data_IF_267162014685
#
_entry.id   IF_267162014685
#
_cell.length_a   1.000
_cell.length_b   1.000
_cell.length_c   1.000
_cell.angle_alpha   90.00
_cell.angle_beta   90.00
_cell.angle_gamma   90.00
#
_symmetry.space_group_name_H-M   'P 1'
#
loop_
_entity.id
_entity.type
_entity.pdbx_description
1 polymer ?
#
# COMPACT_ATOMS: atom_id res chain seq x y z
N UNK A 1 34.30 10.40 50.37
CA UNK A 1 32.95 10.18 49.65
C UNK A 1 32.42 11.89 49.31
N UNK A 2 32.33 11.79 48.01
CA UNK A 2 32.32 13.19 47.91
C UNK A 2 30.76 13.29 47.05
N UNK A 3 29.64 14.13 48.34
CA UNK A 3 28.03 14.57 47.56
C UNK A 3 28.54 14.78 46.46
N UNK A 4 27.50 14.34 45.66
CA UNK A 4 27.33 14.89 44.57
C UNK A 4 26.11 16.15 44.60
N UNK A 5 26.50 17.44 44.67
CA UNK A 5 25.39 18.36 44.65
C UNK A 5 24.95 18.36 43.34
N UNK A 6 23.47 17.80 43.50
CA UNK A 6 22.22 18.23 42.67
C UNK A 6 22.20 19.33 42.45
N UNK A 7 22.20 20.03 40.84
CA UNK A 7 22.31 21.62 40.64
C UNK A 7 20.19 21.45 40.92
N UNK A 8 19.93 22.91 41.56
CA UNK A 8 18.57 23.26 40.91
C UNK A 8 18.27 23.42 39.61
N UNK A 9 17.31 23.27 39.10
CA UNK A 9 17.20 23.39 37.83
C UNK A 9 16.56 25.15 37.74
N UNK A 10 17.22 25.71 36.77
CA UNK A 10 17.05 27.21 36.29
C UNK A 10 15.05 27.28 35.77
N UNK A 11 14.49 28.46 35.90
CA UNK A 11 13.15 28.53 35.39
C UNK A 11 13.61 28.38 33.54
N UNK A 12 14.25 28.58 33.10
CA UNK A 12 14.75 28.31 31.67
C UNK A 12 14.66 26.58 31.34
N UNK A 13 15.56 25.55 32.43
CA UNK A 13 15.24 24.55 32.71
C UNK A 13 13.92 23.81 32.88
N UNK A 14 12.94 24.56 33.57
CA UNK A 14 11.56 24.45 34.01
C UNK A 14 10.73 24.53 32.39
N UNK A 15 11.01 25.71 31.91
CA UNK A 15 10.39 25.89 30.93
C UNK A 15 10.04 25.32 29.56
N UNK A 16 12.07 24.85 29.40
CA UNK A 16 12.08 24.02 28.26
C UNK A 16 11.46 22.50 28.50
N UNK A 17 11.45 22.17 29.99
CA UNK A 17 11.09 20.80 29.94
C UNK A 17 9.21 21.02 29.86
N UNK A 18 8.64 21.59 30.42
CA UNK A 18 7.39 22.53 30.39
C UNK A 18 6.69 21.94 29.00
N UNK A 19 7.42 22.77 28.00
CA UNK A 19 7.50 22.96 26.57
C UNK A 19 7.55 21.55 25.74
N UNK A 20 8.73 20.33 26.22
CA UNK A 20 9.04 19.42 25.95
C UNK A 20 7.49 18.46 26.32
N UNK A 21 6.98 18.62 27.53
CA UNK A 21 5.79 17.31 28.26
C UNK A 21 5.11 17.59 27.68
N UNK A 22 4.45 18.81 27.28
CA UNK A 22 3.19 19.27 26.51
C UNK A 22 3.18 18.99 24.92
N UNK A 23 4.34 19.33 24.10
CA UNK A 23 4.83 18.50 22.81
C UNK A 23 4.71 17.12 22.88
N UNK A 24 5.28 16.67 24.27
CA UNK A 24 5.25 14.86 24.13
C UNK A 24 3.15 14.75 24.32
N UNK A 25 2.93 15.34 25.53
CA UNK A 25 0.98 15.16 25.27
C UNK A 25 0.65 15.07 24.44
N UNK A 26 0.64 16.24 23.39
CA UNK A 26 -0.06 16.55 22.36
C UNK A 26 0.65 15.23 21.32
N UNK A 27 1.51 14.74 20.94
CA UNK A 27 2.16 13.76 20.40
C UNK A 27 1.54 12.75 20.83
N UNK A 28 1.40 12.41 21.67
CA UNK A 28 0.83 11.00 22.45
C UNK A 28 -0.75 10.67 22.16
N UNK A 29 -1.45 11.83 22.36
CA UNK A 29 -2.66 12.16 22.02
C UNK A 29 -2.89 11.94 20.69
N UNK A 30 -2.67 12.44 19.88
CA UNK A 30 -2.60 12.55 18.38
C UNK A 30 -2.45 11.04 18.05
N UNK A 31 -1.14 10.22 18.27
CA UNK A 31 -0.73 8.79 17.96
C UNK A 31 -1.98 8.50 18.77
N UNK A 32 -3.10 8.41 19.36
CA UNK A 32 -3.86 7.49 20.34
C UNK A 32 -5.06 7.71 19.23
N UNK A 33 -5.43 8.98 18.98
CA UNK A 33 -6.48 9.25 17.75
C UNK A 33 -6.10 8.60 16.58
N UNK A 34 -4.93 8.84 16.01
CA UNK A 34 -4.42 7.38 14.72
C UNK A 34 -4.54 5.96 14.97
N UNK A 35 -4.46 5.49 16.24
CA UNK A 35 -4.14 4.19 16.58
C UNK A 35 -5.90 3.94 16.40
N UNK A 36 -6.80 4.87 16.94
CA UNK A 36 -8.25 4.21 17.06
C UNK A 36 -8.96 4.39 15.42
N UNK A 37 -8.36 5.29 14.70
CA UNK A 37 -8.88 5.28 13.54
C UNK A 37 -9.04 3.81 12.94
N UNK A 38 -7.76 3.08 13.19
CA UNK A 38 -7.45 2.04 12.68
C UNK A 38 -8.98 1.12 12.59
N UNK A 39 -9.23 0.30 13.97
CA UNK A 39 -10.21 -0.39 14.35
C UNK A 39 -11.71 0.10 13.52
N UNK A 40 -11.52 1.16 13.75
CA UNK A 40 -13.19 1.99 12.93
C UNK A 40 -12.99 1.69 11.59
N UNK A 41 -12.18 2.13 10.80
CA UNK A 41 -12.07 1.79 9.26
C UNK A 41 -11.98 0.49 8.66
N UNK A 42 -11.40 -0.80 9.89
CA UNK A 42 -11.30 -2.01 9.50
C UNK A 42 -12.85 -2.34 9.36
N UNK A 43 -13.40 -2.33 10.42
CA UNK A 43 -15.36 -2.33 10.60
C UNK A 43 -16.27 -1.89 9.42
N UNK A 44 -16.50 -0.73 9.31
CA UNK A 44 -16.98 0.14 8.20
C UNK A 44 -16.50 0.73 7.22
N UNK A 45 -15.63 0.51 7.09
CA UNK A 45 -14.72 0.94 5.32
C UNK A 45 -14.37 2.69 5.38
N UNK A 46 -13.97 3.29 4.44
CA UNK A 46 -13.78 4.44 4.64
C UNK A 46 -14.44 5.32 4.48
N UNK A 47 -15.61 5.05 3.53
CA UNK A 47 -16.94 5.52 3.60
C UNK A 47 -17.62 6.13 4.70
N UNK A 48 -18.25 4.78 5.24
CA UNK A 48 -19.15 4.91 6.74
C UNK A 48 -17.76 4.80 7.93
N UNK A 49 -16.82 5.48 8.13
CA UNK A 49 -16.14 6.27 8.86
C UNK A 49 -16.66 7.35 9.48
N UNK A 50 -16.94 8.32 10.44
CA UNK A 50 -17.14 8.97 10.80
C UNK A 50 -16.23 9.65 12.15
N UNK A 51 -15.79 11.02 12.66
CA UNK A 51 -15.53 11.46 13.79
C UNK A 51 -16.07 10.84 14.80
N UNK A 52 -17.01 10.34 14.73
CA UNK A 52 -18.05 10.35 16.17
C UNK A 52 -17.25 8.56 16.58
N UNK A 53 -18.01 7.87 15.64
CA UNK A 53 -16.74 6.54 15.74
C UNK A 53 -15.36 6.49 16.35
N UNK A 54 -14.93 7.58 15.41
CA UNK A 54 -13.16 7.35 15.87
C UNK A 54 -13.02 8.02 17.05
N UNK A 55 -13.32 9.13 17.36
CA UNK A 55 -13.80 9.61 19.07
C UNK A 55 -14.16 8.43 20.10
N UNK A 56 -14.94 7.54 19.73
CA UNK A 56 -15.92 7.14 20.94
C UNK A 56 -14.15 5.45 20.89
N UNK A 57 -14.14 5.42 19.66
CA UNK A 57 -12.66 4.20 19.98
C UNK A 57 -11.70 5.03 20.72
N UNK A 58 -11.38 6.01 20.41
CA UNK A 58 -10.22 6.66 21.40
C UNK A 58 -10.56 6.78 22.61
N UNK A 59 -11.40 7.32 22.87
CA UNK A 59 -12.25 7.54 23.87
C UNK A 59 -12.04 8.92 24.58
N UNK A 60 -11.83 9.83 23.68
CA UNK A 60 -12.24 11.17 23.59
C UNK A 60 -13.52 11.98 23.11
N UNK A 61 -14.04 13.19 23.37
CA UNK A 61 -14.71 13.74 23.12
C UNK A 61 -14.49 13.94 21.61
N UNK A 62 -15.65 14.60 20.48
CA UNK A 62 -15.78 14.83 19.36
C UNK A 62 -14.62 16.65 19.51
N UNK A 63 -15.40 17.36 20.39
CA UNK A 63 -14.12 18.73 20.06
C UNK A 63 -12.56 18.17 20.16
N UNK A 64 -11.73 17.24 21.19
CA UNK A 64 -10.86 16.70 20.98
C UNK A 64 -10.19 16.50 19.61
N UNK A 65 -10.96 15.46 19.06
CA UNK A 65 -10.25 15.32 17.50
C UNK A 65 -10.63 16.24 16.71
N UNK A 66 -11.25 17.33 16.42
CA UNK A 66 -11.05 18.54 15.85
C UNK A 66 -10.09 19.22 16.14
N UNK A 67 -9.94 19.69 17.11
CA UNK A 67 -8.35 20.07 17.59
C UNK A 67 -7.01 19.48 17.45
N UNK A 68 -7.04 18.31 17.13
CA UNK A 68 -5.92 17.32 16.49
C UNK A 68 -5.59 17.35 14.92
N UNK A 69 -7.15 16.96 14.32
CA UNK A 69 -7.22 16.78 13.00
C UNK A 69 -8.82 17.35 12.40
N UNK A 70 -8.05 18.61 11.41
CA UNK A 70 -9.53 18.91 10.75
C UNK A 70 -10.56 17.65 10.32
N UNK A 71 -10.60 16.87 9.67
CA UNK A 71 -11.49 16.42 8.92
C UNK A 71 -11.27 14.61 9.20
N UNK A 72 -11.86 13.91 9.30
CA UNK A 72 -11.48 12.05 8.95
C UNK A 72 -10.32 12.09 7.87
N UNK A 73 -10.37 12.47 6.76
CA UNK A 73 -9.40 12.50 5.83
C UNK A 73 -8.14 12.72 6.11
N UNK A 74 -7.65 13.99 7.18
CA UNK A 74 -6.52 14.42 7.98
C UNK A 74 -5.94 12.96 8.78
N UNK A 75 -6.88 12.47 9.52
CA UNK A 75 -6.29 11.24 10.54
C UNK A 75 -5.93 10.20 9.27
N UNK A 76 -6.87 9.58 8.39
CA UNK A 76 -6.11 8.61 7.46
C UNK A 76 -5.23 9.12 6.59
N UNK A 77 -5.46 10.15 6.09
CA UNK A 77 -3.71 10.27 5.50
C UNK A 77 -2.33 10.63 6.54
N UNK A 78 -2.64 10.87 7.29
CA UNK A 78 -1.21 10.57 8.38
C UNK A 78 -0.89 9.54 9.01
N UNK A 79 -1.96 8.65 9.02
CA UNK A 79 -2.06 7.39 9.29
C UNK A 79 -1.16 6.69 8.43
N UNK A 80 -1.62 6.44 7.46
CA UNK A 80 -0.77 6.35 6.21
C UNK A 80 0.27 6.71 5.71
N UNK A 81 0.72 7.98 5.48
CA UNK A 81 1.53 8.52 5.36
C UNK A 81 3.44 8.49 6.35
N UNK A 82 2.48 7.96 7.52
CA UNK A 82 3.74 7.71 8.60
C UNK A 82 4.13 5.90 8.11
N UNK A 83 2.87 4.85 7.72
CA UNK A 83 3.53 4.02 7.64
C UNK A 83 4.40 3.67 6.56
N UNK A 84 3.99 4.76 5.04
CA UNK A 84 4.49 4.62 4.07
C UNK A 84 6.00 4.89 4.06
N UNK A 85 6.09 6.17 4.96
CA UNK A 85 7.51 6.72 5.38
C UNK A 85 8.09 5.69 6.20
N UNK A 86 7.63 5.04 6.99
CA UNK A 86 9.08 4.16 7.94
C UNK A 86 9.25 2.93 7.05
N UNK A 87 8.39 2.22 5.65
CA UNK A 87 8.62 1.86 4.90
C UNK A 87 9.34 1.78 4.00
N UNK A 88 9.65 2.92 3.33
CA UNK A 88 10.46 3.51 2.50
C UNK A 88 12.11 4.01 3.48
N UNK A 89 12.07 4.20 4.64
CA UNK A 89 12.87 4.84 4.98
C UNK A 89 13.99 3.25 5.42
N UNK A 90 13.68 2.07 5.83
CA UNK A 90 13.90 0.89 6.14
C UNK A 90 14.37 -0.02 5.17
N UNK A 91 13.32 0.24 3.56
CA UNK A 91 14.00 -0.26 2.53
C UNK A 91 15.44 0.54 1.95
N UNK A 92 15.37 1.82 2.26
CA UNK A 92 16.50 3.10 1.89
C UNK A 92 18.00 2.54 2.38
N UNK A 93 17.51 1.79 4.00
CA UNK A 93 18.78 1.29 4.36
C UNK A 93 19.21 0.18 4.19
N UNK A 94 18.19 -0.50 3.83
CA UNK A 94 18.42 -2.02 3.30
C UNK A 94 19.06 -1.95 1.68
N UNK A 95 19.02 -1.37 1.20
CA UNK A 95 19.47 -0.66 -0.19
C UNK A 95 20.97 -0.20 -0.47
N UNK A 96 20.98 0.52 1.24
CA UNK A 96 22.63 0.99 1.05
C UNK A 96 23.47 0.14 2.06
N UNK A 97 23.15 -0.57 2.32
CA UNK A 97 23.52 -1.64 3.15
C UNK A 97 24.78 -2.78 1.72
N UNK A 98 25.55 -3.13 3.02
CA UNK A 98 26.48 -3.55 2.15
C UNK A 98 26.67 -5.27 2.03
N UNK A 99 25.04 -5.61 1.95
CA UNK A 99 25.08 -7.07 2.09
C UNK A 99 24.49 -8.00 0.89
N UNK A 100 25.05 -8.97 0.51
CA UNK A 100 24.23 -9.59 -0.88
C UNK A 100 23.12 -9.53 -1.06
N UNK A 101 22.91 -9.21 -2.34
CA UNK A 101 21.44 -8.44 -3.04
C UNK A 101 20.18 -9.26 -2.96
N UNK A 102 20.32 -11.15 -2.97
CA UNK A 102 19.97 -11.90 -2.24
C UNK A 102 19.28 -11.58 -0.69
N UNK A 103 20.49 -11.36 0.37
CA UNK A 103 20.37 -11.18 1.55
C UNK A 103 19.10 -9.71 2.06
N UNK A 104 19.17 -8.79 0.65
CA UNK A 104 18.69 -7.37 0.82
C UNK A 104 17.62 -7.66 0.20
N UNK A 105 16.85 -8.91 -0.71
CA UNK A 105 16.10 -8.80 -1.14
C UNK A 105 14.76 -9.79 -0.19
N UNK A 106 15.55 -10.37 0.84
CA UNK A 106 14.93 -11.19 1.88
C UNK A 106 14.29 -10.57 2.71
N UNK A 107 15.29 -9.31 3.29
CA UNK A 107 15.59 -8.31 3.79
C UNK A 107 13.96 -7.32 3.84
N UNK A 108 14.56 -6.89 2.37
CA UNK A 108 13.06 -5.86 2.25
C UNK A 108 11.56 -6.28 2.16
N UNK A 109 11.63 -7.64 1.51
CA UNK A 109 10.34 -8.76 2.06
C UNK A 109 10.15 -9.10 3.66
N UNK A 110 11.21 -9.03 4.41
CA UNK A 110 10.60 -8.93 5.79
C UNK A 110 10.70 -7.73 6.18
N UNK A 111 11.01 -6.84 5.80
CA UNK A 111 10.47 -4.89 6.38
C UNK A 111 9.57 -4.85 6.35
N UNK A 112 8.99 -4.79 4.47
CA UNK A 112 7.48 -4.52 4.14
C UNK A 112 6.42 -5.12 4.75
N UNK A 113 6.68 -6.65 5.44
CA UNK A 113 5.67 -7.40 5.71
C UNK A 113 5.71 -7.32 7.36
N UNK A 114 6.43 -6.86 8.12
CA UNK A 114 6.83 -6.37 9.19
C UNK A 114 6.25 -4.79 9.71
N UNK A 115 6.30 -3.89 8.87
CA UNK A 115 5.64 -2.80 8.74
C UNK A 115 4.13 -2.86 8.75
N UNK A 116 3.63 -3.47 7.22
CA UNK A 116 2.39 -4.01 7.35
C UNK A 116 1.49 -4.38 8.74
N UNK A 117 1.77 -5.24 9.62
CA UNK A 117 1.82 -5.70 10.57
C UNK A 117 1.48 -4.36 11.59
N UNK A 118 2.38 -3.79 11.67
CA UNK A 118 3.08 -2.81 12.74
C UNK A 118 1.97 -1.46 12.61
N UNK A 119 1.27 -1.27 10.84
CA UNK A 119 0.28 0.05 10.43
C UNK A 119 -0.92 -0.85 10.51
N UNK A 120 -1.24 -1.94 10.38
CA UNK A 120 -2.60 -2.36 10.46
C UNK A 120 -3.89 -1.97 11.01
N UNK A 121 -4.86 -1.67 10.28
CA UNK A 121 -5.15 -2.15 9.22
C UNK A 121 -4.94 -1.15 8.38
N UNK A 122 -4.14 0.16 8.34
CA UNK A 122 -4.26 1.17 7.57
C UNK A 122 -3.77 1.47 6.27
N UNK A 123 -2.50 0.93 6.48
CA UNK A 123 -1.68 0.31 4.96
C UNK A 123 -2.58 -0.68 4.17
N UNK A 124 -3.11 -1.49 4.76
CA UNK A 124 -4.19 -2.83 3.92
C UNK A 124 -5.12 -2.18 3.16
N UNK A 125 -5.86 -1.12 3.94
CA UNK A 125 -6.78 -0.59 3.14
C UNK A 125 -6.71 0.03 2.26
N UNK A 126 -5.18 1.00 2.22
CA UNK A 126 -4.98 1.98 1.47
C UNK A 126 -4.48 0.78 0.50
N UNK A 127 -3.95 -0.35 0.37
CA UNK A 127 -3.73 -1.07 -0.48
C UNK A 127 -4.90 -1.79 -1.28
N UNK A 128 -5.70 -1.94 -0.70
CA UNK A 128 -7.10 -2.44 -0.97
C UNK A 128 -7.72 -1.62 -1.90
N UNK A 129 -7.77 -0.48 -1.56
CA UNK A 129 -8.66 0.72 -2.78
C UNK A 129 -7.84 1.39 -3.76
N UNK A 130 -6.72 0.22 -3.74
CA UNK A 130 -5.78 0.24 -5.32
C UNK A 130 -5.05 1.99 -5.07
N UNK A 131 -4.53 2.15 -4.09
CA UNK A 131 -3.94 3.76 -3.45
C UNK A 131 -4.65 4.74 -3.88
N UNK A 132 -6.32 4.71 -3.26
CA UNK A 132 -7.01 4.87 -4.74
C UNK A 132 -7.56 6.54 -4.29
N UNK A 133 -7.90 7.31 -5.07
CA UNK A 133 -8.46 8.76 -5.66
C UNK A 133 -10.10 8.99 -4.46
N UNK A 134 -10.27 8.12 -3.70
CA UNK A 134 -11.52 8.13 -3.05
C UNK A 134 -11.20 9.15 -1.43
N UNK A 135 -10.17 8.86 -0.98
CA UNK A 135 -9.19 10.04 0.49
C UNK A 135 -8.99 10.70 0.11
N UNK A 136 -8.45 11.30 -1.21
CA UNK A 136 -7.13 12.06 -1.08
C UNK A 136 -7.42 13.06 -1.64
N UNK A 137 -7.35 14.67 -1.18
CA UNK A 137 -6.79 15.94 -2.01
C UNK A 137 -5.66 15.56 -2.54
N UNK A 138 -5.45 16.42 -4.00
CA UNK A 138 -4.38 16.24 -5.17
C UNK A 138 -2.80 16.11 -4.74
N UNK A 139 -3.00 16.89 -3.59
CA UNK A 139 -0.95 17.57 -2.91
C UNK A 139 -0.96 16.14 -2.45
N UNK A 140 -1.26 15.79 -1.80
CA UNK A 140 -1.52 14.46 -0.90
C UNK A 140 -1.37 12.79 -1.56
N UNK A 141 -2.30 13.15 -2.62
CA UNK A 141 -2.13 11.90 -3.61
C UNK A 141 -0.79 12.02 -4.31
N UNK A 142 0.02 12.76 -4.52
CA UNK A 142 1.59 13.08 -5.07
C UNK A 142 1.99 12.24 -3.89
N UNK A 143 2.50 12.45 -2.78
CA UNK A 143 3.47 12.25 -2.04
C UNK A 143 2.81 10.80 -1.39
N UNK A 144 1.65 10.17 -1.43
CA UNK A 144 1.38 8.89 -1.26
C UNK A 144 2.20 8.26 -2.40
N UNK A 145 1.81 8.56 -3.80
CA UNK A 145 2.40 8.11 -5.06
C UNK A 145 3.73 8.23 -5.20
N UNK A 146 4.22 9.30 -4.73
CA UNK A 146 6.02 9.17 -4.81
C UNK A 146 7.08 8.03 -4.47
N UNK A 147 5.83 7.94 -2.68
CA UNK A 147 6.37 7.12 -1.76
C UNK A 147 5.94 5.64 -2.43
N UNK A 148 4.79 5.28 -2.87
CA UNK A 148 4.50 3.95 -3.61
C UNK A 148 5.45 4.13 -4.75
N UNK A 149 6.11 4.87 -5.67
CA UNK A 149 7.07 4.50 -6.41
C UNK A 149 8.14 4.16 -6.00
N UNK A 150 8.86 5.36 -4.89
CA UNK A 150 9.96 4.95 -3.86
C UNK A 150 9.86 3.88 -3.50
N UNK A 151 9.09 3.14 -3.24
CA UNK A 151 9.14 1.69 -2.78
C UNK A 151 9.15 0.46 -3.78
N UNK A 152 8.63 1.39 -4.56
CA UNK A 152 8.97 0.14 -6.33
C UNK A 152 10.02 0.20 -6.81
N UNK A 153 10.91 1.48 -6.55
CA UNK A 153 12.18 1.96 -7.24
C UNK A 153 13.35 1.29 -6.44
N UNK A 154 12.84 1.12 -4.86
CA UNK A 154 14.14 0.16 -4.26
C UNK A 154 14.25 -0.88 -4.26
N UNK A 155 12.55 -1.86 -4.33
CA UNK A 155 13.06 -3.40 -4.74
C UNK A 155 13.11 -3.33 -6.06
N UNK A 156 13.21 -2.66 -7.14
CA UNK A 156 13.92 -2.51 -8.40
C UNK A 156 14.83 -2.70 -8.28
N UNK A 157 15.80 -1.60 -7.49
CA UNK A 157 17.14 -1.52 -7.18
C UNK A 157 18.21 -2.83 -6.93
N UNK A 158 17.59 -3.47 -5.95
CA UNK A 158 17.71 -4.42 -5.25
C UNK A 158 18.03 -5.88 -6.10
N UNK A 159 17.10 -5.68 -6.90
CA UNK A 159 16.76 -6.79 -7.94
C UNK A 159 17.91 -6.84 -9.34
N UNK A 160 17.74 -5.31 -9.44
CA UNK A 160 19.35 -5.19 -10.88
C UNK A 160 20.49 -5.46 -10.17
N UNK A 161 21.04 -5.56 -9.10
CA UNK A 161 21.75 -5.31 -8.31
C UNK A 161 22.50 -7.20 -8.49
N UNK A 162 21.31 -7.86 -7.96
CA UNK A 162 21.38 -9.33 -8.09
C UNK A 162 21.65 -9.74 -9.05
N UNK A 163 20.76 -9.69 -10.53
CA UNK A 163 20.98 -9.89 -11.39
C UNK A 163 22.62 -9.37 -12.32
N UNK A 164 22.89 -8.00 -11.95
CA UNK A 164 24.14 -7.82 -12.28
C UNK A 164 25.27 -8.32 -11.62
N UNK A 165 25.41 -9.18 -10.37
CA UNK A 165 26.01 -9.65 -10.02
C UNK A 165 25.98 -10.93 -10.20
N UNK A 166 24.91 -11.72 -10.69
CA UNK A 166 24.66 -13.00 -11.09
C UNK A 166 24.24 -13.89 -10.32
N UNK A 167 23.89 -13.35 -9.54
CA UNK A 167 23.16 -14.19 -8.04
C UNK A 167 21.16 -14.55 -8.21
N UNK A 168 21.08 -13.54 -8.52
CA UNK A 168 19.10 -13.20 -9.71
C UNK A 168 19.55 -13.48 -10.95
N UNK A 169 18.86 -14.90 -11.21
CA UNK A 169 18.85 -15.60 -12.67
C UNK A 169 17.11 -15.48 -13.24
N UNK A 170 16.75 -14.92 -13.47
CA UNK A 170 15.25 -13.77 -13.92
C UNK A 170 14.96 -14.01 -15.55
N UNK A 171 14.24 -14.54 -16.31
CA UNK A 171 14.02 -14.29 -17.36
C UNK A 171 12.72 -12.93 -17.77
N UNK A 172 12.58 -11.95 -17.05
CA UNK A 172 11.91 -10.97 -17.01
C UNK A 172 13.11 -9.51 -16.78
N UNK A 173 12.32 -8.62 -17.32
CA UNK A 173 13.40 -7.44 -16.94
C UNK A 173 13.53 -6.78 -15.26
N UNK A 174 14.02 -6.23 -14.64
CA UNK A 174 14.26 -6.54 -13.83
C UNK A 174 12.96 -5.34 -12.99
N UNK A 175 12.74 -4.83 -13.49
CA UNK A 175 11.58 -4.03 -12.71
C UNK A 175 9.78 -4.63 -13.28
N UNK A 176 9.93 -5.61 -14.40
CA UNK A 176 8.84 -6.29 -13.72
C UNK A 176 8.86 -7.45 -12.91
N UNK A 177 9.95 -7.72 -12.79
CA UNK A 177 10.49 -9.05 -11.70
C UNK A 177 10.02 -8.12 -10.69
N UNK A 178 10.40 -7.05 -10.45
CA UNK A 178 10.26 -6.00 -9.21
C UNK A 178 9.02 -5.94 -8.92
N UNK A 179 8.07 -5.96 -9.80
CA UNK A 179 6.43 -5.86 -9.81
C UNK A 179 5.97 -6.96 -9.19
N UNK A 180 6.66 -8.06 -9.81
CA UNK A 180 6.15 -9.19 -9.07
C UNK A 180 6.00 -9.49 -7.71
N UNK A 181 7.43 -9.57 -7.35
CA UNK A 181 7.64 -9.46 -5.77
C UNK A 181 6.56 -8.40 -5.21
N UNK A 182 6.83 -7.18 -5.26
CA UNK A 182 5.91 -6.05 -5.01
C UNK A 182 4.23 -6.72 -4.78
N UNK A 183 3.52 -7.06 -6.16
CA UNK A 183 2.70 -7.56 -6.60
C UNK A 183 1.73 -8.76 -4.99
N UNK A 184 3.17 -9.61 -4.81
CA UNK A 184 3.09 -10.58 -4.18
C UNK A 184 2.72 -9.78 -2.31
N UNK A 185 3.46 -8.98 -2.10
CA UNK A 185 3.30 -8.18 -0.76
C UNK A 185 2.09 -7.25 -0.62
N UNK A 186 1.54 -6.62 -1.55
CA UNK A 186 0.67 -6.24 -1.87
C UNK A 186 -0.74 -6.81 -1.55
N UNK A 187 -0.95 -8.19 -2.44
CA UNK A 187 -1.42 -8.93 -1.70
C UNK A 187 -2.33 -9.76 -1.05
N UNK A 188 -1.52 -9.31 0.16
CA UNK A 188 -1.19 -9.62 1.70
C UNK A 188 -2.49 -8.97 1.85
N UNK A 189 -2.73 -7.72 1.67
CA UNK A 189 -3.57 -6.83 1.77
C UNK A 189 -5.78 -7.25 1.78
N UNK A 190 -5.43 -8.61 1.22
CA UNK A 190 -6.67 -8.60 1.01
C UNK A 190 -7.27 -10.27 2.02
N UNK A 191 -6.16 -10.79 2.71
CA UNK A 191 -6.40 -12.19 3.13
C UNK A 191 -5.14 -12.11 4.41
N UNK A 192 -4.46 -11.16 4.70
CA UNK A 192 -3.53 -11.26 6.33
C UNK A 192 -3.87 -10.61 6.91
N UNK A 193 -4.87 -11.16 8.11
CA UNK A 193 -4.61 -10.28 9.08
C UNK A 193 -4.40 -10.85 10.57
N UNK A 194 -3.35 -9.93 11.02
CA UNK A 194 -2.09 -10.31 12.67
C UNK A 194 -2.64 -10.56 13.54
N UNK A 195 -2.51 -11.46 14.24
CA UNK A 195 -3.22 -12.30 15.44
C UNK A 195 -3.65 -13.64 14.75
N UNK A 196 -3.31 -14.13 14.35
CA UNK A 196 -3.84 -15.60 13.71
C UNK A 196 -2.50 -16.48 13.36
N UNK A 197 -3.00 -17.77 13.26
CA UNK A 197 -1.73 -18.64 13.25
C UNK A 197 -0.29 -18.08 12.54
N UNK A 198 -0.81 -17.62 11.81
CA UNK A 198 0.72 -17.17 10.98
C UNK A 198 0.61 -15.59 10.99
N UNK A 199 2.24 -15.56 11.29
CA UNK A 199 2.89 -14.38 11.67
C UNK A 199 3.40 -13.16 10.68
N UNK A 200 3.41 -11.91 10.31
CA UNK A 200 4.12 -11.41 9.40
C UNK A 200 5.28 -12.18 9.09
N UNK A 201 6.04 -12.48 10.14
CA UNK A 201 7.32 -13.08 9.76
C UNK A 201 7.12 -14.40 8.83
N UNK A 202 6.39 -15.62 9.51
CA UNK A 202 5.98 -16.76 8.59
C UNK A 202 5.60 -16.68 7.25
N UNK A 203 5.30 -15.44 7.09
CA UNK A 203 4.66 -15.33 5.55
C UNK A 203 5.67 -14.29 4.78
N UNK A 204 6.48 -13.67 5.33
CA UNK A 204 7.43 -12.76 4.92
C UNK A 204 8.71 -14.06 4.30
N UNK A 205 9.04 -15.12 5.01
CA UNK A 205 10.12 -16.10 5.20
C UNK A 205 9.47 -16.97 3.65
N UNK A 206 8.20 -17.63 4.37
CA UNK A 206 7.73 -18.32 2.57
C UNK A 206 7.86 -17.45 1.36
N UNK A 207 7.69 -16.24 1.56
CA UNK A 207 7.64 -15.43 0.19
C UNK A 207 9.49 -15.27 -0.35
N UNK A 208 9.52 -15.11 0.97
CA UNK A 208 11.23 -15.02 0.16
C UNK A 208 11.89 -16.11 -0.53
N UNK A 209 11.47 -17.44 0.34
CA UNK A 209 11.71 -18.35 -0.13
C UNK A 209 11.25 -18.70 -1.64
N UNK A 210 9.99 -18.44 -1.92
CA UNK A 210 9.48 -19.07 -3.28
C UNK A 210 9.98 -17.86 -4.16
N UNK A 211 10.41 -16.30 -4.23
CA UNK A 211 10.76 -14.90 -5.16
C UNK A 211 12.23 -15.73 -4.88
N UNK A 212 13.29 -16.19 -3.84
CA UNK A 212 14.59 -16.93 -4.08
C UNK A 212 14.98 -17.75 -4.95
N UNK A 213 13.74 -19.05 -4.52
CA UNK A 213 14.15 -20.44 -4.80
C UNK A 213 13.88 -20.18 -6.64
N UNK A 214 12.98 -19.60 -6.92
CA UNK A 214 12.51 -19.28 -8.15
C UNK A 214 13.65 -18.52 -9.12
N UNK A 215 14.35 -17.47 -8.30
CA UNK A 215 15.40 -16.60 -9.07
C UNK A 215 16.69 -16.29 -8.93
N UNK A 216 16.85 -17.80 -8.06
CA UNK A 216 18.06 -17.94 -7.91
C UNK A 216 18.93 -19.02 -9.20
N UNK A 217 20.18 -18.93 -9.81
CA UNK A 217 20.68 -19.80 -10.71
C UNK A 217 20.34 -21.51 -10.20
N UNK A 218 19.73 -21.80 -10.74
CA UNK A 218 19.86 -23.18 -11.57
C UNK A 218 19.85 -23.56 -12.61
N UNK A 219 20.03 -24.87 -13.18
CA UNK A 219 20.28 -25.24 -14.40
C UNK A 219 18.69 -24.90 -15.05
N UNK A 220 19.13 -24.17 -16.31
CA UNK A 220 17.52 -23.36 -17.09
C UNK A 220 16.42 -24.91 -16.90
N UNK A 221 15.02 -24.32 -16.61
CA UNK A 221 14.43 -25.23 -16.69
C UNK A 221 14.16 -25.31 -17.87
N UNK A 222 13.87 -26.20 -18.51
CA UNK A 222 13.82 -26.60 -20.48
C UNK A 222 12.24 -26.20 -20.16
N UNK A 223 12.20 -25.18 -20.81
CA UNK A 223 10.82 -24.36 -20.89
C UNK A 223 9.94 -24.97 -22.32
N UNK A 224 8.89 -25.80 -21.68
CA UNK A 224 7.91 -26.32 -23.13
C UNK A 224 7.83 -25.06 -24.42
N UNK A 225 7.89 -25.50 -25.07
CA UNK A 225 8.22 -24.46 -26.06
C UNK A 225 6.50 -23.75 -26.41
N UNK A 226 6.84 -22.57 -26.64
CA UNK A 226 5.44 -21.95 -26.35
C UNK A 226 4.55 -22.11 -27.82
N UNK A 227 3.30 -22.76 -27.65
CA UNK A 227 2.32 -22.70 -29.04
C UNK A 227 2.39 -21.81 -30.05
N UNK A 228 2.96 -22.15 -31.26
CA UNK A 228 2.28 -21.35 -31.82
C UNK A 228 1.16 -20.70 -32.23
N UNK A 229 0.68 -19.58 -32.06
CA UNK A 229 -0.37 -19.10 -32.16
C UNK A 229 -0.83 -18.42 -32.88
N UNK A 230 -0.48 -18.76 -34.17
CA UNK A 230 0.05 -17.48 -35.56
C UNK A 230 0.09 -18.97 -36.73
N UNK A 231 -0.61 -19.58 -37.05
CA UNK A 231 -1.11 -20.11 -37.94
C UNK A 231 -2.18 -21.05 -38.67
N UNK A 232 -2.95 -20.63 -38.15
CA UNK A 232 -4.87 -21.22 -38.34
C UNK A 232 -5.29 -20.04 -39.11
N UNK A 233 -4.72 -19.26 -39.62
CA UNK A 233 -5.33 -18.32 -40.50
C UNK A 233 -4.66 -17.77 -42.60
N UNK A 234 -4.57 -19.08 -42.64
CA UNK A 234 -3.85 -18.78 -44.10
C UNK A 234 -4.52 -20.45 -45.18
N UNK A 235 -4.94 -20.77 -44.74
CA UNK A 235 -5.87 -22.09 -45.65
C UNK A 235 -7.33 -21.40 -46.33
N UNK A 236 -6.85 -20.78 -47.65
CA UNK A 236 -8.55 -19.78 -48.37
C UNK A 236 -8.57 -20.67 -49.02
N UNK A 237 -9.64 -21.26 -48.54
CA UNK A 237 -11.01 -21.91 -49.12
C UNK A 237 -11.61 -20.64 -50.44
N UNK A 238 -11.12 -20.85 -51.40
CA UNK A 238 -12.02 -19.90 -52.63
C UNK A 238 -13.84 -20.51 -52.37
N UNK A 239 -14.49 -19.85 -52.16
CA UNK A 239 -16.00 -20.16 -52.39
C UNK A 239 -16.81 -19.09 -53.22
N UNK A 240 -17.48 -19.24 -54.38
CA UNK A 240 -18.32 -18.37 -54.97
C UNK A 240 -18.93 -17.32 -54.42
N UNK A 241 -19.18 -16.59 -55.01
CA UNK A 241 -20.56 -15.34 -54.82
C UNK A 241 -21.45 -16.18 -55.36
N UNK A 242 -22.32 -16.25 -54.39
CA UNK A 242 -24.22 -16.02 -54.54
C UNK A 242 -24.69 -15.14 -53.58
N UNK A 243 -25.05 -13.96 -54.65
CA UNK A 243 -26.27 -13.09 -53.39
C UNK A 243 -27.38 -13.24 -53.00
N UNK A 244 -28.03 -13.24 -52.41
CA UNK A 244 -29.03 -12.73 -51.81
C UNK A 244 -29.64 -12.10 -50.31
N UNK A 245 -30.15 -10.99 -50.57
CA UNK A 245 -31.36 -10.18 -49.89
C UNK A 245 -31.19 -9.93 -48.22
N UNK A 246 -30.98 -8.65 -47.84
CA UNK A 246 -30.64 -7.90 -47.08
C UNK A 246 -32.37 -8.16 -45.99
N UNK A 247 -32.20 -8.26 -44.65
CA UNK A 247 -33.72 -7.87 -44.11
C UNK A 247 -33.02 -6.84 -43.42
N UNK A 248 -34.38 -6.37 -42.83
CA UNK A 248 -34.83 -4.79 -42.49
C UNK A 248 -34.04 -4.50 -41.57
N UNK A 249 -33.94 -2.99 -41.15
CA UNK A 249 -33.45 -2.34 -40.27
C UNK A 249 -34.86 -2.35 -38.53
N UNK A 250 -34.62 -2.58 -37.96
CA UNK A 250 -35.32 -2.40 -36.55
C UNK A 250 -34.48 -1.17 -35.76
N UNK A 251 -35.19 -0.46 -35.58
CA UNK A 251 -34.87 0.75 -35.01
C UNK A 251 -35.80 0.45 -33.72
N UNK A 252 -34.51 0.86 -32.90
CA UNK A 252 -35.08 0.68 -30.79
C UNK A 252 -35.05 2.43 -30.86
N UNK A 253 -36.69 2.46 -30.37
CA UNK A 253 -36.93 4.01 -30.12
C UNK A 253 -36.68 4.19 -28.66
N UNK A 254 -35.69 4.87 -28.26
CA UNK A 254 -35.45 5.08 -26.65
C UNK A 254 -36.50 6.49 -26.53
N UNK A 255 -37.68 5.98 -25.56
CA UNK A 255 -39.04 6.64 -24.77
C UNK A 255 -38.16 7.60 -24.79
N UNK A 256 -38.44 9.12 -24.97
CA UNK A 256 -38.02 10.33 -24.06
C UNK A 256 -39.80 10.95 -22.90
N UNK A 257 -39.50 9.95 -21.89
CA UNK A 257 -40.65 11.07 -20.87
C UNK A 257 -40.56 12.42 -20.49
N UNK A 258 -41.23 13.12 -20.99
CA UNK A 258 -41.28 14.38 -20.55
C UNK A 258 -42.20 14.40 -19.72
N UNK A 259 -42.12 14.30 -18.19
CA UNK A 259 -43.05 15.49 -17.39
C UNK A 259 -43.24 16.58 -16.89
N UNK A 260 -44.16 17.26 -17.47
CA UNK A 260 -44.73 18.55 -17.62
C UNK A 260 -45.15 18.77 -16.15
N UNK A 261 -44.52 19.97 -15.84
CA UNK A 261 -44.99 20.59 -14.29
C UNK A 261 -46.45 20.67 -14.35
N UNK A 262 -46.82 20.88 -13.25
CA UNK A 262 -47.94 21.81 -12.39
C UNK A 262 -48.02 22.55 -11.09
N UNK A 263 -48.08 23.44 -11.35
CA UNK A 263 -48.43 24.75 -10.09
C UNK A 263 -49.91 24.44 -10.29
N UNK A 264 -49.73 25.08 -8.60
CA UNK A 264 -51.18 25.39 -8.23
C UNK A 264 -51.58 24.83 -6.68
N UNK A 265 -51.43 25.72 -5.25
CA UNK A 265 -52.21 25.42 -4.44
C UNK A 265 -51.88 25.33 -3.64
#
# INVERSE_FOLDING_TARGET
MAKKMQSVPTLADKRTTAQRKDRAQYSAKRQKILHAAGPVLQRLGIGETTIEAIAKEAGVDRATIYYYFEDKHAIFREAIHGGLAEMVAALEEIAASGDAPDVRLRRSIHAVMENYERHYPQLYIFFKDGGSSAIIDNELNKELIASGRRYEDLVEAVVRDGITAGIIAVALPPKVFAKLVVGMLNWTAWWFVPGHAMTAYDIAEGMADVVLNGALVQEPPVRPARPDRLQASRTGGKHKTEANSSPPDRAVRVSARRTRGREAG
#
